data_IF_970394437154
#
_entry.id   IF_970394437154
#
_cell.length_a   1.000
_cell.length_b   1.000
_cell.length_c   1.000
_cell.angle_alpha   90.00
_cell.angle_beta   90.00
_cell.angle_gamma   90.00
#
_symmetry.space_group_name_H-M   'P 1'
#
loop_
_entity.id
_entity.type
_entity.pdbx_description
1 polymer ?
#
# COMPACT_ATOMS: atom_id res chain seq x y z
N UNK A 1 -35.70 -29.37 11.33
CA UNK A 1 -34.44 -29.90 11.15
C UNK A 1 -33.42 -28.83 10.38
N UNK A 2 -32.91 -28.14 11.36
CA UNK A 2 -32.49 -26.88 10.17
C UNK A 2 -30.67 -27.31 10.02
N UNK A 3 -29.97 -26.72 8.76
CA UNK A 3 -29.67 -26.96 8.49
C UNK A 3 -28.61 -26.04 9.14
N UNK A 4 -27.93 -25.65 10.13
CA UNK A 4 -27.12 -24.78 10.82
C UNK A 4 -25.90 -24.26 9.60
N UNK A 5 -25.77 -23.79 8.68
CA UNK A 5 -24.75 -22.86 7.52
C UNK A 5 -23.94 -22.03 8.60
N UNK A 6 -23.05 -22.67 9.53
CA UNK A 6 -22.06 -21.88 9.96
C UNK A 6 -21.35 -21.73 8.75
N UNK A 7 -21.34 -20.26 7.94
CA UNK A 7 -20.36 -19.66 7.54
C UNK A 7 -19.41 -19.60 8.39
N UNK A 8 -18.27 -20.48 8.08
CA UNK A 8 -17.04 -19.49 8.85
C UNK A 8 -16.32 -19.15 8.07
N UNK A 9 -16.59 -17.60 8.31
CA UNK A 9 -15.98 -16.46 7.48
C UNK A 9 -14.67 -16.42 8.62
N UNK A 10 -13.98 -17.22 7.75
CA UNK A 10 -12.86 -17.42 8.10
C UNK A 10 -12.54 -15.46 8.12
N UNK A 11 -11.87 -14.82 9.18
CA UNK A 11 -11.47 -13.29 8.65
C UNK A 11 -10.14 -13.49 7.65
N UNK A 12 -10.47 -13.74 6.75
CA UNK A 12 -9.36 -13.34 5.65
C UNK A 12 -8.77 -12.09 5.63
N UNK A 13 -7.65 -12.40 6.81
CA UNK A 13 -7.25 -10.92 6.74
C UNK A 13 -7.06 -10.62 5.33
N UNK A 14 -7.35 -9.72 4.67
CA UNK A 14 -7.60 -9.18 3.46
C UNK A 14 -5.57 -9.10 3.07
N UNK A 15 -5.28 -9.70 2.48
CA UNK A 15 -3.70 -9.01 2.03
C UNK A 15 -3.38 -8.39 1.43
N UNK A 16 -3.24 -6.78 2.21
CA UNK A 16 -2.84 -5.82 1.28
C UNK A 16 -1.68 -5.76 0.50
N UNK A 17 -1.41 -5.36 -0.56
CA UNK A 17 -0.18 -5.02 -0.91
C UNK A 17 0.40 -3.57 -1.33
N UNK A 18 1.29 -2.99 -0.66
CA UNK A 18 2.07 -1.72 -0.74
C UNK A 18 2.95 -1.94 -2.50
N UNK A 19 2.48 -1.16 -3.57
CA UNK A 19 3.09 -0.83 -4.59
C UNK A 19 3.99 0.59 -4.55
N UNK A 20 4.64 0.51 -4.69
CA UNK A 20 6.04 1.83 -5.03
C UNK A 20 6.68 2.03 -5.66
N UNK A 21 6.28 3.33 -6.80
CA UNK A 21 7.11 3.37 -8.20
C UNK A 21 8.13 4.92 -7.73
N UNK A 22 9.36 4.72 -8.00
CA UNK A 22 10.30 5.50 -7.55
C UNK A 22 10.68 6.07 -8.85
N UNK A 23 10.65 7.72 -8.83
CA UNK A 23 11.09 8.41 -10.34
C UNK A 23 11.93 9.35 -9.59
N UNK A 24 12.10 9.89 -10.28
CA UNK A 24 13.31 11.03 -10.12
C UNK A 24 12.69 12.45 -9.59
N UNK A 25 11.35 12.45 -9.94
CA UNK A 25 10.45 13.82 -9.55
C UNK A 25 9.28 13.45 -8.81
N UNK A 26 9.35 12.29 -8.59
CA UNK A 26 7.90 11.77 -7.78
C UNK A 26 7.93 10.29 -7.44
N UNK A 27 7.57 10.05 -6.13
CA UNK A 27 7.50 8.67 -5.75
C UNK A 27 5.83 8.52 -5.29
N UNK A 28 5.35 7.54 -6.07
CA UNK A 28 4.23 7.13 -6.18
C UNK A 28 3.99 6.12 -5.53
N UNK A 29 2.73 5.45 -4.08
CA UNK A 29 2.50 4.53 -3.98
C UNK A 29 0.90 4.49 -3.81
N UNK A 30 1.00 3.06 -3.84
CA UNK A 30 -0.46 2.85 -4.02
C UNK A 30 -0.70 1.15 -2.97
N UNK A 31 -2.02 1.07 -2.22
CA UNK A 31 -2.29 0.10 -1.62
C UNK A 31 -3.28 -0.62 -2.21
N UNK A 32 -3.15 -1.71 -2.21
CA UNK A 32 -3.78 -2.78 -3.28
C UNK A 32 -4.35 -4.04 -2.37
N UNK A 33 -5.69 -4.67 -3.20
CA UNK A 33 -5.72 -5.93 -2.61
C UNK A 33 -4.50 -6.78 -4.00
N UNK A 34 -5.04 -8.32 -3.34
CA UNK A 34 -4.16 -8.88 -3.90
C UNK A 34 -4.60 -9.20 -5.46
N UNK A 35 -5.69 -8.85 -6.07
CA UNK A 35 -5.99 -8.83 -6.94
C UNK A 35 -5.80 -7.73 -7.85
N UNK A 36 -5.16 -6.68 -7.34
CA UNK A 36 -4.59 -5.35 -8.11
C UNK A 36 -5.49 -4.18 -7.97
N UNK A 37 -6.62 -4.78 -7.54
CA UNK A 37 -7.69 -3.35 -7.06
C UNK A 37 -6.90 -2.17 -6.37
N UNK A 38 -7.20 -0.59 -6.34
CA UNK A 38 -6.53 -0.17 -6.09
C UNK A 38 -6.97 0.22 -4.53
N UNK A 39 -6.89 0.36 -3.68
CA UNK A 39 -8.04 0.76 -2.54
C UNK A 39 -7.44 2.51 -2.02
N UNK A 40 -5.79 2.91 -2.51
CA UNK A 40 -5.84 4.35 -1.92
C UNK A 40 -4.61 4.16 -2.58
N UNK A 41 -4.19 5.61 -3.63
CA UNK A 41 -2.90 6.16 -3.73
C UNK A 41 -2.36 7.40 -3.21
N UNK A 42 -1.06 7.51 -3.23
CA UNK A 42 -0.99 9.02 -2.93
C UNK A 42 0.73 8.85 -3.47
N UNK A 43 1.09 10.52 -3.93
CA UNK A 43 1.82 10.65 -5.02
C UNK A 43 3.38 12.12 -4.22
N UNK A 44 3.64 11.75 -3.50
CA UNK A 44 4.93 12.67 -3.34
C UNK A 44 5.79 12.96 -4.07
N UNK A 45 6.62 14.18 -3.71
CA UNK A 45 7.96 14.31 -4.31
C UNK A 45 9.08 13.75 -3.71
N UNK A 46 10.02 13.37 -5.15
CA UNK A 46 11.49 13.05 -4.87
C UNK A 46 11.96 13.80 -4.16
N UNK A 47 12.45 13.43 -3.08
CA UNK A 47 13.69 14.60 -2.13
C UNK A 47 14.86 15.22 -3.23
N UNK A 48 15.18 16.42 -3.26
CA UNK A 48 16.75 17.01 -3.46
C UNK A 48 17.75 17.27 -2.84
N UNK A 49 18.43 16.72 -2.59
CA UNK A 49 18.98 15.73 -3.29
C UNK A 49 18.70 14.16 -3.00
N UNK A 50 18.25 13.58 -4.48
CA UNK A 50 17.83 12.17 -4.31
C UNK A 50 18.70 11.34 -3.94
N UNK A 51 19.24 11.81 -2.95
CA UNK A 51 19.89 10.54 -1.55
C UNK A 51 19.33 9.48 -1.13
N UNK A 52 19.43 8.20 -1.26
CA UNK A 52 19.16 6.78 -0.32
C UNK A 52 18.50 6.84 0.50
N UNK A 53 19.43 7.89 1.85
CA UNK A 53 18.52 7.91 2.94
C UNK A 53 17.57 8.77 2.88
N UNK A 54 17.52 9.95 2.56
CA UNK A 54 16.38 10.85 2.34
C UNK A 54 14.97 10.27 1.60
N UNK A 55 15.62 9.46 0.29
CA UNK A 55 14.18 8.69 -0.56
C UNK A 55 13.48 8.01 0.90
N UNK A 56 14.11 7.14 1.48
CA UNK A 56 14.14 6.25 2.42
C UNK A 56 12.63 6.57 3.19
N UNK A 57 13.21 8.01 4.30
CA UNK A 57 12.60 8.71 5.10
C UNK A 57 11.27 9.15 4.39
N UNK A 58 11.58 9.69 3.48
CA UNK A 58 9.97 10.30 2.86
C UNK A 58 9.16 9.23 2.87
N UNK A 59 9.39 7.74 1.67
CA UNK A 59 9.08 6.72 1.59
C UNK A 59 8.23 5.90 2.74
N UNK A 60 9.19 6.49 3.94
CA UNK A 60 8.54 5.88 5.53
C UNK A 60 7.36 6.85 5.42
N UNK A 61 7.04 7.71 5.71
CA UNK A 61 6.21 8.79 6.03
C UNK A 61 5.27 8.75 4.84
N UNK A 62 5.15 8.51 3.44
CA UNK A 62 4.35 8.25 2.49
C UNK A 62 3.50 7.08 3.01
N UNK A 63 4.64 6.11 3.18
CA UNK A 63 3.77 4.69 3.47
C UNK A 63 2.86 4.61 4.66
N UNK A 64 3.20 5.65 6.08
CA UNK A 64 2.24 5.34 6.68
C UNK A 64 0.66 6.57 6.72
N UNK A 65 1.36 7.30 5.27
CA UNK A 65 -0.46 8.09 4.58
C UNK A 65 -1.30 7.67 3.74
N UNK A 66 -0.59 5.94 3.99
CA UNK A 66 -1.59 5.02 2.93
C UNK A 66 -2.34 4.49 4.23
#
# INVERSE_FOLDING_TARGET
MGADSNSAVKQSSNLEVIGIDLGGTAIKLGRFCQDGTCLQSISVATPQPATPTAVVEVMVEAITSL
#
